data_IF_240793104959
#
_entry.id   IF_240793104959
#
_cell.length_a   1.000
_cell.length_b   1.000
_cell.length_c   1.000
_cell.angle_alpha   90.00
_cell.angle_beta   90.00
_cell.angle_gamma   90.00
#
_symmetry.space_group_name_H-M   'P 1'
#
loop_
_entity.id
_entity.type
_entity.pdbx_description
1 polymer ?
#
# COMPACT_ATOMS: atom_id res chain seq x y z
N UNK A 1 -22.61 -9.83 -37.24
CA UNK A 1 -22.46 -10.72 -36.86
C UNK A 1 -20.72 -10.92 -37.34
N UNK A 2 -20.05 -9.56 -37.78
CA UNK A 2 -18.53 -10.04 -38.38
C UNK A 2 -17.77 -9.20 -37.94
N UNK A 3 -17.72 -9.18 -36.31
CA UNK A 3 -16.24 -8.44 -35.68
C UNK A 3 -15.49 -9.71 -35.37
N UNK A 4 -16.15 -10.47 -34.25
CA UNK A 4 -15.43 -11.35 -33.58
C UNK A 4 -14.43 -12.47 -33.88
N UNK A 5 -14.69 -12.85 -35.57
CA UNK A 5 -13.67 -13.92 -36.61
C UNK A 5 -12.66 -13.40 -36.94
N UNK A 6 -12.74 -11.69 -37.21
CA UNK A 6 -11.28 -11.11 -37.55
C UNK A 6 -10.61 -10.99 -36.61
N UNK A 7 -11.13 -10.62 -35.32
CA UNK A 7 -10.42 -10.48 -34.18
C UNK A 7 -9.63 -11.94 -33.33
N UNK A 8 -9.99 -13.39 -33.83
CA UNK A 8 -9.33 -14.21 -33.35
C UNK A 8 -8.08 -14.61 -35.06
N UNK A 9 -8.39 -14.17 -36.12
CA UNK A 9 -7.59 -14.34 -37.30
C UNK A 9 -6.78 -13.43 -37.83
N UNK A 10 -6.45 -12.15 -36.92
CA UNK A 10 -5.76 -11.06 -36.66
C UNK A 10 -4.35 -11.82 -36.42
N UNK A 11 -3.01 -11.64 -37.16
CA UNK A 11 -1.73 -12.09 -36.75
C UNK A 11 -2.03 -11.97 -35.08
N UNK A 12 -1.30 -12.73 -34.15
CA UNK A 12 -1.50 -12.34 -33.02
C UNK A 12 -0.28 -11.12 -32.92
N UNK A 13 -0.35 -9.94 -32.60
CA UNK A 13 0.83 -9.08 -32.51
C UNK A 13 1.53 -9.50 -30.95
N UNK A 14 2.82 -9.36 -31.91
CA UNK A 14 4.00 -10.28 -31.26
C UNK A 14 4.26 -9.67 -29.74
N UNK A 15 3.62 -9.63 -28.68
CA UNK A 15 4.10 -9.41 -27.30
C UNK A 15 5.75 -9.37 -27.59
N UNK A 16 6.26 -7.96 -27.75
CA UNK A 16 7.99 -7.99 -27.94
C UNK A 16 8.07 -8.24 -26.44
N UNK A 17 8.92 -9.81 -26.50
CA UNK A 17 9.83 -10.43 -25.41
C UNK A 17 10.71 -9.03 -24.94
N UNK A 18 10.66 -8.55 -23.46
CA UNK A 18 11.92 -7.79 -23.38
C UNK A 18 12.98 -8.23 -23.52
N UNK A 19 13.91 -7.99 -24.24
CA UNK A 19 14.84 -8.71 -25.31
C UNK A 19 15.71 -8.35 -26.42
N UNK A 20 14.56 -7.17 -27.20
CA UNK A 20 15.41 -6.73 -28.55
C UNK A 20 16.12 -5.64 -28.07
N UNK A 21 17.31 -5.50 -28.58
CA UNK A 21 18.78 -4.99 -27.96
C UNK A 21 18.75 -3.64 -27.85
N UNK A 22 17.70 -2.91 -27.16
CA UNK A 22 17.25 -1.40 -27.01
C UNK A 22 16.90 -1.20 -25.67
N UNK A 23 16.72 -2.11 -24.83
CA UNK A 23 15.57 -2.75 -23.53
C UNK A 23 16.01 -2.10 -22.32
N UNK A 24 17.85 -2.44 -22.47
CA UNK A 24 18.96 -2.25 -21.33
C UNK A 24 18.69 -0.70 -20.99
N UNK A 25 18.09 0.29 -21.65
CA UNK A 25 18.46 1.77 -21.28
C UNK A 25 16.46 1.81 -20.59
N UNK A 26 15.41 0.87 -21.15
CA UNK A 26 14.54 1.10 -20.29
C UNK A 26 14.39 0.50 -18.80
N UNK A 27 15.08 -0.74 -19.04
CA UNK A 27 15.34 -1.93 -17.33
C UNK A 27 16.65 -0.85 -16.59
N UNK A 28 17.12 -0.06 -17.14
CA UNK A 28 18.80 0.21 -15.98
C UNK A 28 18.89 1.62 -15.91
N UNK A 29 18.46 2.60 -17.69
CA UNK A 29 18.46 4.20 -17.61
C UNK A 29 17.81 5.14 -17.21
N UNK A 30 16.55 4.49 -17.45
CA UNK A 30 15.04 5.67 -17.72
C UNK A 30 14.24 4.82 -16.95
N UNK A 31 14.01 4.06 -15.91
CA UNK A 31 12.94 3.29 -14.88
C UNK A 31 11.69 3.32 -16.24
N UNK A 32 10.27 2.97 -15.68
CA UNK A 32 9.60 2.44 -16.52
C UNK A 32 8.66 3.73 -17.09
N UNK A 33 9.14 3.47 -18.50
CA UNK A 33 8.67 5.26 -18.99
C UNK A 33 6.92 4.53 -19.06
N UNK A 34 6.23 5.90 -19.00
CA UNK A 34 4.69 5.49 -19.15
C UNK A 34 4.50 6.36 -20.48
N UNK A 35 2.84 5.37 -21.17
CA UNK A 35 2.65 5.77 -22.73
C UNK A 35 2.71 6.93 -22.44
N UNK A 36 2.60 8.01 -21.79
CA UNK A 36 2.36 9.46 -22.04
C UNK A 36 4.19 10.23 -22.30
N UNK A 37 4.90 9.12 -21.67
CA UNK A 37 6.49 9.59 -21.70
C UNK A 37 6.82 10.52 -20.26
N UNK A 38 6.24 10.54 -19.21
CA UNK A 38 5.94 10.75 -17.98
C UNK A 38 6.68 9.52 -17.10
N UNK A 39 7.82 9.80 -16.09
CA UNK A 39 8.46 8.85 -15.28
C UNK A 39 7.40 9.72 -14.02
N UNK A 40 7.11 8.40 -13.38
CA UNK A 40 5.73 8.64 -12.34
C UNK A 40 6.09 7.79 -10.97
N UNK A 41 6.92 8.45 -9.92
CA UNK A 41 6.90 8.10 -8.85
C UNK A 41 5.97 8.55 -7.87
N UNK A 42 5.94 7.56 -6.52
CA UNK A 42 5.39 8.02 -5.24
C UNK A 42 5.65 9.56 -4.75
N UNK A 43 6.45 10.15 -4.74
CA UNK A 43 6.73 11.73 -4.66
C UNK A 43 5.84 12.44 -6.11
N UNK A 44 6.28 11.99 -7.01
CA UNK A 44 5.95 12.83 -8.43
C UNK A 44 3.97 12.94 -7.94
N UNK A 45 3.66 11.47 -7.43
CA UNK A 45 2.35 11.43 -7.48
C UNK A 45 1.93 12.02 -6.58
N UNK A 46 1.80 12.41 -4.94
CA UNK A 46 1.98 13.23 -4.10
C UNK A 46 1.86 14.51 -4.26
N UNK A 47 2.85 15.17 -5.80
CA UNK A 47 2.30 16.56 -6.08
C UNK A 47 1.03 16.54 -6.93
N UNK A 48 0.34 16.01 -7.13
CA UNK A 48 -1.19 16.39 -7.57
C UNK A 48 -2.15 16.32 -6.03
N UNK A 49 -2.65 17.39 -6.17
CA UNK A 49 -3.69 17.65 -5.49
C UNK A 49 -4.72 16.57 -5.20
N UNK A 50 -5.17 15.78 -6.60
CA UNK A 50 -6.30 15.17 -6.50
C UNK A 50 -5.60 13.61 -5.78
N UNK A 51 -4.65 13.18 -6.08
CA UNK A 51 -4.12 12.19 -5.55
C UNK A 51 -3.88 12.15 -4.00
N UNK A 52 -3.07 13.38 -3.75
CA UNK A 52 -2.86 13.57 -2.11
C UNK A 52 -4.08 13.43 -1.41
N UNK A 53 -5.40 14.07 -2.04
CA UNK A 53 -6.92 13.87 -1.29
C UNK A 53 -7.33 12.59 -1.20
N UNK A 54 -7.15 11.74 -2.01
CA UNK A 54 -7.30 10.34 -1.62
C UNK A 54 -6.83 9.41 -1.26
N UNK A 55 -5.52 10.00 -1.16
CA UNK A 55 -4.73 8.95 0.02
C UNK A 55 -4.74 10.04 1.08
N UNK A 56 -5.00 10.76 1.79
CA UNK A 56 -5.29 11.45 2.83
C UNK A 56 -7.17 10.68 3.17
N UNK A 57 -7.57 10.98 2.38
CA UNK A 57 -8.83 10.66 2.85
C UNK A 57 -8.83 8.85 3.13
N UNK A 58 -8.36 7.72 2.74
CA UNK A 58 -8.30 6.27 3.30
C UNK A 58 -7.27 6.60 4.39
N UNK A 59 -6.05 7.07 4.08
CA UNK A 59 -4.96 7.25 5.58
C UNK A 59 -6.12 7.71 6.85
N UNK A 60 -6.47 8.61 7.04
CA UNK A 60 -7.45 9.11 8.11
C UNK A 60 -8.09 8.77 8.04
N UNK A 61 -9.42 7.61 7.39
CA UNK A 61 -10.15 7.44 7.57
C UNK A 61 -9.86 6.18 8.41
N UNK A 62 -8.81 5.10 8.36
CA UNK A 62 -8.23 3.89 8.70
C UNK A 62 -8.03 4.33 9.92
N UNK A 63 -7.35 5.40 9.87
CA UNK A 63 -6.60 6.16 11.61
C UNK A 63 -7.61 5.75 12.53
N UNK A 64 -8.72 6.91 11.84
CA UNK A 64 -10.15 7.07 13.10
C UNK A 64 -10.71 5.63 13.83
N UNK A 65 -10.46 5.09 13.09
CA UNK A 65 -11.28 3.49 13.33
C UNK A 65 -10.79 2.97 14.57
N UNK A 66 -10.90 2.93 15.71
CA UNK A 66 -10.44 2.24 17.11
C UNK A 66 -9.77 0.93 16.97
N UNK A 67 -8.73 0.98 17.37
CA UNK A 67 -7.94 -0.45 17.27
C UNK A 67 -7.85 -1.18 17.88
N UNK A 68 -8.68 -1.73 18.95
CA UNK A 68 -8.81 -2.26 20.35
C UNK A 68 -8.91 -4.20 20.29
N UNK A 69 -7.81 -4.30 20.91
CA UNK A 69 -8.00 -5.72 21.15
C UNK A 69 -9.02 -6.71 22.27
N UNK A 70 -9.91 -7.87 22.29
CA UNK A 70 -10.47 -8.39 22.57
C UNK A 70 -10.25 -9.50 22.84
N UNK A 71 -11.01 -10.41 23.87
CA UNK A 71 -10.31 -11.52 24.66
C UNK A 71 -12.00 -12.40 24.54
N UNK A 72 -11.79 -13.54 24.18
CA UNK A 72 -13.12 -14.43 23.97
C UNK A 72 -13.33 -14.98 25.00
N UNK A 73 -14.54 -15.02 25.15
CA UNK A 73 -15.15 -15.51 26.77
C UNK A 73 -16.20 -16.83 26.57
N UNK A 74 -16.55 -17.51 27.54
CA UNK A 74 -17.66 -18.57 27.22
C UNK A 74 -18.65 -18.26 26.16
N UNK A 75 -19.21 -16.43 26.77
CA UNK A 75 -20.76 -16.33 26.07
C UNK A 75 -20.30 -14.92 25.48
N UNK A 76 -19.15 -14.90 24.87
CA UNK A 76 -18.62 -13.98 23.73
C UNK A 76 -17.62 -12.99 23.52
N UNK A 77 -17.70 -11.85 23.44
CA UNK A 77 -16.41 -11.25 23.34
C UNK A 77 -16.18 -10.70 24.75
N UNK A 78 -14.69 -9.76 25.18
CA UNK A 78 -14.87 -8.76 25.80
C UNK A 78 -13.32 -7.71 25.51
N UNK A 79 -13.30 -6.63 25.86
CA UNK A 79 -12.08 -5.81 25.47
C UNK A 79 -10.82 -6.13 26.21
N UNK A 80 -9.95 -6.55 25.75
CA UNK A 80 -8.37 -7.14 27.01
C UNK A 80 -7.69 -6.03 26.78
N UNK A 81 -8.14 -4.94 28.07
CA UNK A 81 -7.36 -3.84 28.23
C UNK A 81 -6.02 -4.03 28.81
N UNK A 82 -5.77 -5.45 29.48
CA UNK A 82 -4.40 -5.96 30.21
C UNK A 82 -3.89 -6.29 29.33
N UNK A 83 -3.68 -6.40 28.38
CA UNK A 83 -3.37 -7.46 26.53
C UNK A 83 -1.85 -6.62 26.97
N UNK A 84 -0.30 -7.30 26.88
CA UNK A 84 0.52 -6.38 26.51
C UNK A 84 0.27 -5.30 24.99
N UNK A 85 -0.19 -5.82 24.09
CA UNK A 85 -0.76 -5.29 22.87
C UNK A 85 -1.40 -4.01 22.95
N UNK A 86 -2.58 -4.09 23.55
CA UNK A 86 -3.16 -3.12 24.04
C UNK A 86 -2.82 -1.54 23.89
N UNK A 87 -2.02 -1.47 24.59
CA UNK A 87 -1.37 -0.11 24.98
C UNK A 87 -0.33 0.02 23.42
N UNK A 88 0.04 -0.80 22.58
CA UNK A 88 0.38 -0.63 21.34
C UNK A 88 0.24 -0.40 20.20
N UNK A 89 -1.03 -0.94 19.74
CA UNK A 89 -2.75 -1.00 19.24
C UNK A 89 -3.23 0.50 19.71
N UNK A 90 -3.82 0.49 20.94
CA UNK A 90 -5.11 1.70 20.70
C UNK A 90 -4.40 2.97 21.24
N UNK A 91 -2.60 3.14 21.66
CA UNK A 91 -2.37 4.12 21.96
C UNK A 91 -1.51 5.09 21.20
N UNK A 92 -0.34 4.01 21.39
CA UNK A 92 0.68 4.48 21.15
C UNK A 92 2.54 3.39 21.09
N UNK A 93 2.45 2.93 19.25
CA UNK A 93 3.81 1.64 19.16
C UNK A 93 4.92 2.45 19.62
N UNK A 94 5.24 3.85 19.56
CA UNK A 94 6.42 4.18 20.01
C UNK A 94 6.73 5.29 20.43
N UNK A 95 7.63 5.48 21.12
CA UNK A 95 7.54 7.31 21.57
C UNK A 95 7.49 8.24 20.47
N UNK A 96 7.55 8.20 19.20
CA UNK A 96 7.71 9.40 18.04
C UNK A 96 6.45 9.40 17.95
N UNK A 97 5.56 8.40 17.36
CA UNK A 97 4.30 8.32 17.08
C UNK A 97 3.35 7.70 17.60
N UNK A 98 2.12 7.96 17.80
CA UNK A 98 0.92 7.56 17.98
C UNK A 98 0.27 6.66 16.70
N UNK A 99 -0.83 5.78 17.88
CA UNK A 99 -1.17 4.47 17.23
C UNK A 99 -2.03 4.73 15.63
N UNK A 100 -2.63 6.60 15.87
CA UNK A 100 -3.33 6.96 14.87
C UNK A 100 -2.63 7.27 13.98
N UNK A 101 -1.07 8.22 14.00
CA UNK A 101 -0.17 8.73 13.03
C UNK A 101 0.36 6.88 12.09
N UNK A 102 0.61 6.14 13.45
CA UNK A 102 0.98 4.95 12.83
C UNK A 102 -0.12 4.07 11.20
N UNK A 103 -0.89 3.91 12.09
CA UNK A 103 -2.14 3.40 11.25
C UNK A 103 -2.32 4.41 9.90
N UNK A 104 -1.90 5.99 9.97
CA UNK A 104 -2.49 6.63 9.27
C UNK A 104 -1.15 6.49 7.59
N UNK A 105 0.39 6.83 8.54
CA UNK A 105 1.26 6.27 7.76
C UNK A 105 1.40 4.73 6.52
N UNK A 106 0.83 3.62 7.42
CA UNK A 106 0.89 2.41 7.24
C UNK A 106 -0.10 2.67 5.82
N UNK A 107 -1.51 2.97 5.73
CA UNK A 107 -2.35 3.01 5.16
C UNK A 107 -1.47 4.21 4.20
N UNK A 108 -1.08 4.98 4.17
CA UNK A 108 -0.57 5.84 3.14
C UNK A 108 0.67 5.44 2.09
N UNK A 109 1.48 4.32 2.98
CA UNK A 109 2.65 3.54 2.76
C UNK A 109 1.81 2.62 1.29
N UNK A 110 0.91 2.04 1.57
CA UNK A 110 0.05 0.71 0.91
C UNK A 110 0.11 1.39 0.00
N UNK A 111 -1.29 2.50 -0.29
CA UNK A 111 -1.63 3.77 -1.21
C UNK A 111 -0.30 3.55 -2.38
N UNK A 112 0.93 3.98 -1.65
CA UNK A 112 1.62 4.65 -2.58
C UNK A 112 2.61 3.45 -3.20
N UNK A 113 3.50 2.62 -2.45
CA UNK A 113 4.12 1.43 -2.88
C UNK A 113 3.48 0.27 -2.63
N UNK A 114 2.23 0.00 -2.65
CA UNK A 114 1.76 -1.14 -2.25
C UNK A 114 2.34 -1.80 -1.24
N UNK A 115 3.24 -1.63 -0.14
CA UNK A 115 3.79 -1.85 0.69
C UNK A 115 3.68 -1.34 1.83
N UNK A 116 3.27 -1.76 3.44
CA UNK A 116 3.85 -1.16 4.48
C UNK A 116 4.70 -2.15 5.32
N UNK A 117 5.61 -1.50 5.96
CA UNK A 117 6.40 -2.37 7.03
C UNK A 117 6.70 -1.68 8.39
N UNK A 118 6.64 -2.57 8.95
CA UNK A 118 6.71 -2.18 10.73
C UNK A 118 7.79 -2.80 11.35
N UNK A 119 8.83 -2.14 11.84
CA UNK A 119 10.22 -2.93 12.65
C UNK A 119 9.46 -3.26 13.64
N UNK A 120 9.56 -4.54 14.44
CA UNK A 120 9.21 -4.83 15.71
C UNK A 120 10.37 -5.35 16.68
N UNK A 121 10.21 -4.05 17.69
CA UNK A 121 11.52 -4.32 18.55
C UNK A 121 10.62 -5.25 20.00
N UNK A 122 11.76 -6.44 20.09
CA UNK A 122 10.68 -7.07 21.20
C UNK A 122 11.58 -7.01 22.34
N UNK A 123 10.98 -6.44 23.64
CA UNK A 123 11.09 -6.58 24.27
C UNK A 123 11.62 -8.07 25.24
N UNK A 124 12.25 -8.11 26.64
CA UNK A 124 12.77 -9.01 27.53
C UNK A 124 12.02 -10.24 27.21
N UNK A 125 10.42 -9.89 27.49
CA UNK A 125 9.41 -10.80 27.42
C UNK A 125 8.88 -11.08 26.39
N UNK A 126 9.57 -10.70 24.69
CA UNK A 126 8.46 -11.56 23.61
C UNK A 126 7.65 -10.85 23.50
#
# INVERSE_FOLDING_TARGET
MQGLLVRWLAPSERRKHPGESGDWDRIFGRGWSTPAGVDVSPESALTSAVVFACVRVLAESVASLPLLTYRRTGRGKERATTHPLYGLLHTQPNPEMTSFTWREWTMGYLCRWGNAISEIEWGADG
#
